data_IF_701183406540
#
_entry.id   IF_701183406540
#
_cell.length_a   1.000
_cell.length_b   1.000
_cell.length_c   1.000
_cell.angle_alpha   90.00
_cell.angle_beta   90.00
_cell.angle_gamma   90.00
#
_symmetry.space_group_name_H-M   'P 1'
#
loop_
_entity.id
_entity.type
_entity.pdbx_description
1 polymer ?
#
# COMPACT_ATOMS: atom_id res chain seq x y z
N UNK A 1 -29.48 0.70 25.58
CA UNK A 1 -28.78 0.42 24.10
C UNK A 1 -27.70 -0.12 24.46
N UNK A 2 -27.52 -1.37 24.45
CA UNK A 2 -27.38 -2.40 24.89
C UNK A 2 -26.25 -3.46 23.69
N UNK A 3 -26.26 -2.81 22.68
CA UNK A 3 -25.79 -3.79 21.92
C UNK A 3 -24.34 -3.61 21.62
N UNK A 4 -23.21 -4.75 22.02
CA UNK A 4 -22.24 -4.70 21.87
C UNK A 4 -21.27 -4.00 20.47
N UNK A 5 -20.96 -2.52 20.75
CA UNK A 5 -20.42 -2.35 19.09
C UNK A 5 -19.34 -3.22 18.90
N UNK A 6 -18.38 -4.22 19.65
CA UNK A 6 -17.97 -4.94 18.98
C UNK A 6 -18.43 -6.31 18.35
N UNK A 7 -19.49 -6.92 18.91
CA UNK A 7 -20.44 -7.21 18.20
C UNK A 7 -20.67 -7.04 16.74
N UNK A 8 -21.73 -5.40 17.04
CA UNK A 8 -21.90 -4.93 15.77
C UNK A 8 -20.93 -4.70 14.37
N UNK A 9 -19.63 -4.46 14.99
CA UNK A 9 -18.73 -4.35 14.27
C UNK A 9 -18.03 -5.93 13.44
N UNK A 10 -18.42 -6.76 14.50
CA UNK A 10 -18.24 -8.19 14.02
C UNK A 10 -19.41 -8.49 12.87
N UNK A 11 -20.52 -7.55 12.95
CA UNK A 11 -21.74 -8.19 12.04
C UNK A 11 -21.40 -7.93 11.07
N UNK A 12 -20.97 -6.75 10.72
CA UNK A 12 -21.15 -5.80 9.28
C UNK A 12 -20.37 -6.24 8.81
N UNK A 13 -19.12 -6.27 9.27
CA UNK A 13 -18.10 -7.14 8.97
C UNK A 13 -18.15 -8.34 7.60
N UNK A 14 -18.56 -9.43 8.86
CA UNK A 14 -18.79 -10.16 7.70
C UNK A 14 -20.31 -9.92 6.84
N UNK A 15 -21.26 -9.27 7.17
CA UNK A 15 -22.20 -9.42 5.95
C UNK A 15 -21.63 -8.62 4.98
N UNK A 16 -20.08 -7.57 5.23
CA UNK A 16 -19.95 -6.88 4.04
C UNK A 16 -18.90 -7.23 3.40
N UNK A 17 -18.12 -8.37 4.20
CA UNK A 17 -16.99 -9.56 3.49
C UNK A 17 -17.99 -10.23 2.63
N UNK A 18 -19.28 -10.67 2.81
CA UNK A 18 -20.27 -11.74 1.88
C UNK A 18 -20.59 -11.29 1.07
N UNK A 19 -20.43 -9.78 0.52
CA UNK A 19 -21.06 -9.11 -0.41
C UNK A 19 -19.78 -8.70 -1.35
N UNK A 20 -18.67 -8.30 -1.06
CA UNK A 20 -17.68 -8.16 -1.26
C UNK A 20 -17.26 -8.72 -2.53
N UNK A 21 -17.91 -9.44 -2.97
CA UNK A 21 -17.79 -10.32 -4.43
C UNK A 21 -18.59 -9.62 -5.71
N UNK A 22 -19.97 -9.18 -5.04
CA UNK A 22 -20.52 -8.29 -5.87
C UNK A 22 -19.99 -6.85 -6.28
N UNK A 23 -19.16 -6.25 -5.63
CA UNK A 23 -18.29 -5.16 -5.78
C UNK A 23 -18.08 -5.18 -7.33
N UNK A 24 -18.21 -3.93 -7.97
CA UNK A 24 -17.11 -3.70 -9.32
C UNK A 24 -15.60 -4.27 -9.34
N UNK A 25 -14.89 -4.55 -10.08
CA UNK A 25 -13.50 -5.17 -10.24
C UNK A 25 -13.07 -3.17 -9.96
N UNK A 26 -12.19 -3.33 -9.46
CA UNK A 26 -10.94 -2.12 -9.18
C UNK A 26 -12.09 -1.18 -7.85
N UNK A 27 -13.29 -1.45 -7.16
CA UNK A 27 -13.31 -0.83 -6.17
C UNK A 27 -12.69 -0.71 -5.41
N UNK A 28 -12.96 0.48 -4.40
CA UNK A 28 -12.10 0.80 -3.29
C UNK A 28 -12.78 -0.75 -2.47
N UNK A 29 -11.75 -1.02 -1.53
CA UNK A 29 -11.99 -2.16 -0.15
C UNK A 29 -13.10 -1.10 0.80
N UNK A 30 -13.94 -2.11 1.23
CA UNK A 30 -14.30 -1.05 2.43
C UNK A 30 -13.81 -2.03 3.23
N UNK A 31 -13.10 -0.16 4.11
CA UNK A 31 -12.75 0.17 5.40
C UNK A 31 -14.08 0.23 6.23
N UNK A 32 -14.12 -0.96 7.63
CA UNK A 32 -15.13 -0.28 8.24
C UNK A 32 -14.49 0.06 10.00
N UNK A 33 -14.97 0.74 10.11
CA UNK A 33 -14.34 1.25 11.98
C UNK A 33 -15.43 1.25 12.62
N UNK A 34 -14.96 1.43 13.47
CA UNK A 34 -15.88 1.53 14.70
C UNK A 34 -16.09 3.21 15.30
N UNK A 35 -16.80 4.03 14.48
CA UNK A 35 -17.02 5.31 14.43
C UNK A 35 -17.85 5.71 15.82
N UNK A 36 -17.21 6.12 17.41
CA UNK A 36 -17.87 6.81 17.95
C UNK A 36 -17.77 8.42 18.34
N UNK A 37 -19.13 9.16 18.41
CA UNK A 37 -19.06 10.73 18.20
C UNK A 37 -18.42 11.11 19.35
N UNK A 38 -16.98 11.02 19.57
CA UNK A 38 -16.07 11.91 20.69
C UNK A 38 -15.26 12.24 19.28
N UNK A 39 -15.32 13.94 19.18
CA UNK A 39 -14.68 14.73 18.21
C UNK A 39 -13.34 15.30 18.89
N UNK A 40 -13.01 14.69 20.15
CA UNK A 40 -12.00 15.18 21.32
C UNK A 40 -10.89 14.48 21.45
N UNK A 41 -9.74 14.36 21.33
CA UNK A 41 -8.43 13.60 21.66
C UNK A 41 -8.37 13.45 22.98
N UNK A 42 -7.87 12.79 23.97
CA UNK A 42 -7.63 12.70 25.28
C UNK A 42 -6.48 13.42 25.47
N UNK A 43 -5.64 13.31 24.46
CA UNK A 43 -3.95 13.72 24.05
C UNK A 43 -3.90 13.97 22.70
N UNK A 44 -2.64 14.99 22.84
CA UNK A 44 -2.02 15.12 21.57
C UNK A 44 -0.48 15.37 21.69
N UNK A 45 0.20 14.36 20.67
CA UNK A 45 1.42 14.62 20.54
C UNK A 45 2.10 14.84 19.49
N UNK A 46 2.87 16.13 19.57
CA UNK A 46 3.93 16.42 18.33
C UNK A 46 5.57 15.90 18.04
N UNK A 47 5.78 15.85 16.88
CA UNK A 47 6.51 15.10 16.58
C UNK A 47 7.16 15.75 15.44
N UNK A 48 8.94 16.10 15.60
CA UNK A 48 9.45 16.88 14.54
C UNK A 48 10.86 15.79 14.67
N UNK A 49 11.59 16.04 13.61
CA UNK A 49 12.82 14.96 13.68
C UNK A 49 13.64 16.59 12.35
N UNK A 50 14.75 16.51 13.07
CA UNK A 50 16.03 17.40 12.24
C UNK A 50 16.32 16.26 11.36
N UNK A 51 16.44 15.16 11.46
CA UNK A 51 17.60 14.09 10.15
C UNK A 51 16.06 13.81 9.13
N UNK A 52 15.08 12.97 9.95
CA UNK A 52 13.82 12.28 9.34
C UNK A 52 13.10 13.61 8.43
N UNK A 53 12.78 13.20 6.68
CA UNK A 53 12.11 14.52 6.10
C UNK A 53 10.48 13.78 6.31
N UNK A 54 9.68 15.00 6.20
CA UNK A 54 8.67 14.82 6.91
C UNK A 54 7.66 13.40 6.82
N UNK A 55 7.49 12.95 5.32
CA UNK A 55 7.56 11.77 5.11
C UNK A 55 7.90 10.92 5.65
N UNK A 56 9.08 10.41 5.36
CA UNK A 56 9.59 9.67 6.62
C UNK A 56 9.49 9.28 7.78
N UNK A 57 9.21 11.00 8.15
CA UNK A 57 8.51 10.70 10.09
C UNK A 57 7.03 10.39 10.01
N UNK A 58 5.92 10.58 8.88
CA UNK A 58 4.83 10.06 9.11
C UNK A 58 4.97 8.31 8.80
N UNK A 59 6.17 7.86 8.44
CA UNK A 59 5.73 6.65 7.83
C UNK A 59 6.63 5.85 9.17
N UNK A 60 7.66 6.79 9.72
CA UNK A 60 8.15 5.79 10.90
C UNK A 60 6.87 5.82 12.25
N UNK A 61 5.75 6.78 12.40
CA UNK A 61 5.08 6.66 13.08
C UNK A 61 3.72 5.64 12.68
N UNK A 62 3.63 5.63 11.45
CA UNK A 62 2.64 4.90 11.06
C UNK A 62 3.36 3.29 11.37
N UNK A 63 4.72 3.05 11.06
CA UNK A 63 4.39 1.92 11.17
C UNK A 63 4.97 1.28 12.47
N UNK A 64 5.79 2.19 13.12
CA UNK A 64 6.41 1.95 14.41
C UNK A 64 5.78 2.95 16.12
N UNK A 65 5.41 3.56 15.46
CA UNK A 65 4.88 4.41 16.97
C UNK A 65 3.17 4.52 16.90
N UNK A 66 2.63 4.08 15.95
CA UNK A 66 0.93 4.07 15.97
C UNK A 66 0.71 2.55 16.42
N UNK A 67 1.57 1.38 16.09
CA UNK A 67 1.20 -0.06 16.49
C UNK A 67 1.04 -0.11 17.95
N UNK A 68 2.47 0.75 18.56
CA UNK A 68 2.84 0.19 20.53
C UNK A 68 1.65 1.08 20.38
N UNK A 69 1.39 1.99 20.55
CA UNK A 69 0.16 3.41 21.30
C UNK A 69 -0.93 2.08 21.30
N UNK A 70 -1.79 1.97 19.67
CA UNK A 70 -2.65 1.06 20.15
C UNK A 70 -2.57 -0.21 20.71
N UNK A 71 -1.37 -0.29 21.35
CA UNK A 71 -1.44 -1.70 22.11
C UNK A 71 -1.40 -1.61 23.13
N UNK A 72 -1.34 -0.47 23.95
CA UNK A 72 -1.75 0.06 25.38
C UNK A 72 -3.01 -0.68 25.67
N UNK A 73 -3.19 -0.67 27.15
CA UNK A 73 -4.69 -1.35 27.17
C UNK A 73 -5.19 0.36 27.75
N UNK A 74 -6.72 0.51 27.06
CA UNK A 74 -7.15 1.33 27.30
C UNK A 74 -6.69 2.74 26.00
N UNK A 75 -5.87 2.37 25.40
CA UNK A 75 -5.90 3.20 23.70
C UNK A 75 -6.94 3.05 23.11
N UNK A 76 -8.04 3.20 22.50
CA UNK A 76 -9.04 3.27 21.47
C UNK A 76 -8.68 2.90 20.11
N UNK A 77 -7.74 4.32 19.96
CA UNK A 77 -7.29 4.41 18.47
C UNK A 77 -5.70 5.80 18.65
N UNK A 78 -5.08 5.39 17.95
CA UNK A 78 -3.82 6.18 17.66
C UNK A 78 -3.60 6.87 16.56
N UNK A 79 -4.43 8.23 16.19
CA UNK A 79 -4.74 8.71 14.67
C UNK A 79 -3.57 9.97 14.82
N UNK A 80 -3.23 9.93 13.49
CA UNK A 80 -2.54 10.10 12.83
C UNK A 80 -2.62 12.00 12.00
N UNK A 81 -2.55 13.14 13.01
CA UNK A 81 -2.89 14.08 12.32
C UNK A 81 -1.98 15.08 11.39
N UNK A 82 -2.25 15.44 10.09
CA UNK A 82 -1.86 16.25 8.97
C UNK A 82 -0.51 15.35 8.96
N UNK A 83 -0.18 13.74 9.04
CA UNK A 83 0.19 13.25 8.22
C UNK A 83 0.67 12.90 6.99
N UNK A 84 2.54 13.16 6.48
CA UNK A 84 2.49 13.18 4.80
C UNK A 84 2.83 11.78 4.36
N UNK A 85 2.08 10.71 3.68
CA UNK A 85 2.11 9.47 3.44
C UNK A 85 2.99 9.53 2.24
N UNK A 86 4.51 9.04 2.60
CA UNK A 86 4.68 8.93 0.83
C UNK A 86 4.01 8.07 -0.13
N UNK A 87 3.71 8.69 -1.46
CA UNK A 87 3.75 8.22 -2.32
C UNK A 87 4.47 8.72 -4.00
N UNK A 88 4.69 7.56 -4.54
CA UNK A 88 5.13 7.89 -5.68
C UNK A 88 4.04 7.50 -7.00
N UNK A 89 4.26 8.70 -7.40
CA UNK A 89 3.23 9.06 -8.44
C UNK A 89 3.98 9.42 -10.49
N UNK A 90 3.63 8.46 -11.01
CA UNK A 90 3.44 8.34 -12.25
C UNK A 90 3.02 9.57 -13.15
N UNK A 91 3.45 10.62 -13.44
CA UNK A 91 2.75 11.86 -14.73
C UNK A 91 3.42 11.00 -15.99
N UNK A 92 2.41 10.54 -16.99
CA UNK A 92 1.98 10.83 -18.05
C UNK A 92 2.13 11.22 -19.22
N UNK A 93 3.46 11.75 -19.69
CA UNK A 93 3.31 12.84 -21.20
C UNK A 93 2.93 12.32 -22.17
N UNK A 94 1.49 12.64 -22.70
CA UNK A 94 1.08 12.22 -24.04
C UNK A 94 1.72 12.05 -25.16
N UNK A 95 2.43 13.60 -25.44
CA UNK A 95 3.47 13.41 -26.33
C UNK A 95 4.32 12.35 -26.77
N UNK A 96 4.85 12.08 -25.64
CA UNK A 96 5.85 10.78 -25.81
C UNK A 96 5.14 9.68 -25.71
N UNK A 97 4.33 9.55 -24.99
CA UNK A 97 3.43 8.25 -25.16
C UNK A 97 3.45 8.07 -26.60
N UNK A 98 2.52 9.18 -27.44
CA UNK A 98 2.03 8.56 -28.76
C UNK A 98 3.24 8.41 -29.62
N UNK A 99 4.34 9.40 -29.06
CA UNK A 99 5.80 8.80 -30.44
C UNK A 99 6.27 7.59 -30.40
N UNK A 100 6.45 7.03 -28.78
CA UNK A 100 6.77 5.88 -28.96
C UNK A 100 5.64 4.66 -29.11
N UNK A 101 4.22 4.51 -29.46
CA UNK A 101 3.44 3.93 -29.37
C UNK A 101 3.03 3.40 -28.00
N UNK A 102 2.97 3.72 -27.08
CA UNK A 102 2.75 3.45 -25.55
C UNK A 102 1.24 4.12 -25.16
N UNK A 103 0.90 3.15 -24.49
CA UNK A 103 -1.24 3.71 -23.79
C UNK A 103 -0.56 3.65 -22.40
N UNK A 104 -1.50 4.28 -21.71
CA UNK A 104 -1.78 4.08 -20.07
C UNK A 104 -1.42 3.07 -19.48
N UNK A 105 -2.86 2.56 -20.69
CA UNK A 105 -2.90 1.05 -19.86
C UNK A 105 -1.33 -0.08 -20.39
N UNK A 106 -0.75 0.11 -21.08
CA UNK A 106 0.47 -0.17 -21.27
C UNK A 106 1.57 0.21 -19.85
N UNK A 107 1.62 1.26 -19.15
CA UNK A 107 1.90 2.02 -18.32
C UNK A 107 1.30 1.44 -16.89
N UNK A 108 0.18 1.44 -17.01
CA UNK A 108 -0.65 0.40 -15.41
C UNK A 108 -0.72 -1.10 -15.80
N UNK A 109 -0.30 -1.55 -16.94
CA UNK A 109 -0.26 -2.88 -16.74
C UNK A 109 0.92 -3.61 -16.26
N UNK A 110 2.00 -2.80 -16.57
CA UNK A 110 3.66 -2.54 -17.09
C UNK A 110 4.19 -2.38 -14.80
N UNK A 111 3.19 -1.49 -14.34
CA UNK A 111 3.24 -1.25 -12.99
C UNK A 111 2.43 -2.42 -12.43
N UNK A 112 1.33 -3.07 -12.54
CA UNK A 112 0.76 -3.98 -11.90
C UNK A 112 1.72 -4.86 -12.13
N UNK A 113 2.05 -5.46 -12.92
CA UNK A 113 3.11 -6.88 -13.77
C UNK A 113 4.57 -6.63 -12.75
N UNK A 114 5.32 -5.93 -12.43
CA UNK A 114 5.92 -5.54 -11.27
C UNK A 114 5.40 -5.27 -9.86
N UNK A 115 4.55 -5.00 -9.64
CA UNK A 115 4.34 -4.89 -7.93
C UNK A 115 3.91 -6.11 -7.12
N UNK A 116 4.60 -7.46 -7.45
CA UNK A 116 3.39 -8.29 -6.62
C UNK A 116 4.79 -9.33 -6.11
N UNK A 117 4.69 -9.41 -5.00
CA UNK A 117 5.62 -10.63 -4.27
C UNK A 117 5.75 -11.75 -5.13
N UNK A 118 6.60 -12.38 -5.88
CA UNK A 118 6.84 -13.74 -6.46
C UNK A 118 7.15 -14.58 -5.44
N UNK A 119 6.72 -15.26 -5.09
CA UNK A 119 7.09 -17.20 -4.47
C UNK A 119 7.30 -17.92 -5.74
N UNK A 120 9.13 -17.61 -6.07
CA UNK A 120 9.70 -18.68 -7.09
C UNK A 120 9.73 -19.82 -6.44
N UNK A 121 9.22 -20.40 -5.30
CA UNK A 121 9.23 -21.82 -5.31
C UNK A 121 10.84 -22.29 -4.74
N UNK A 122 11.23 -23.30 -4.41
CA UNK A 122 12.95 -23.74 -4.04
C UNK A 122 13.36 -24.88 -4.98
N UNK A 123 14.23 -25.14 -5.01
CA UNK A 123 15.00 -26.05 -5.17
C UNK A 123 15.25 -26.83 -4.92
N UNK A 124 15.44 -28.37 -4.56
CA UNK A 124 16.31 -29.09 -3.88
C UNK A 124 17.26 -29.82 -4.34
N UNK A 125 18.20 -30.17 -4.19
CA UNK A 125 19.36 -31.03 -4.35
C UNK A 125 19.45 -32.15 -2.94
N UNK A 126 20.35 -33.25 -3.60
CA UNK A 126 20.52 -34.45 -2.16
C UNK A 126 20.73 -33.77 -0.78
N UNK A 127 21.34 -32.53 -0.64
CA UNK A 127 21.67 -32.08 1.19
C UNK A 127 21.27 -30.77 0.85
N UNK A 128 20.79 -30.13 0.22
CA UNK A 128 20.71 -28.47 0.22
C UNK A 128 19.23 -28.39 -0.42
N UNK A 129 18.55 -27.50 -0.01
CA UNK A 129 17.22 -26.55 -0.44
C UNK A 129 17.41 -25.33 -0.44
N UNK A 130 17.27 -25.01 -1.51
CA UNK A 130 17.53 -23.05 -1.74
C UNK A 130 15.80 -22.60 -1.88
N UNK A 131 15.36 -21.93 -1.27
CA UNK A 131 14.57 -20.97 -1.71
C UNK A 131 14.96 -20.04 -2.46
N UNK A 132 13.89 -20.12 -3.66
CA UNK A 132 13.95 -18.83 -4.61
C UNK A 132 13.20 -17.81 -4.38
N UNK A 133 13.93 -16.31 -4.45
CA UNK A 133 12.73 -15.49 -4.43
C UNK A 133 12.88 -14.40 -5.97
N UNK A 134 12.04 -14.09 -6.38
CA UNK A 134 11.86 -12.96 -7.05
C UNK A 134 11.98 -11.40 -6.87
N UNK A 135 12.57 -10.70 -6.18
CA UNK A 135 12.33 -9.23 -6.18
C UNK A 135 11.90 -8.40 -7.61
N UNK A 136 10.35 -8.92 -7.83
CA UNK A 136 9.55 -8.31 -8.61
C UNK A 136 9.46 -7.09 -8.34
N UNK A 137 9.14 -6.08 -7.02
CA UNK A 137 8.56 -4.95 -6.60
C UNK A 137 10.16 -3.89 -6.51
N UNK A 138 9.92 -2.88 -7.05
CA UNK A 138 10.63 -1.87 -7.28
C UNK A 138 10.53 -1.40 -5.83
N UNK A 139 11.18 -0.90 -5.12
CA UNK A 139 11.49 -0.17 -3.56
C UNK A 139 11.97 1.61 -3.95
N UNK A 140 12.71 1.52 -5.08
CA UNK A 140 13.41 3.25 -5.23
C UNK A 140 12.99 3.64 -6.80
N UNK A 141 13.13 5.37 -6.59
CA UNK A 141 12.51 5.88 -7.53
C UNK A 141 13.29 5.29 -8.68
N UNK A 142 14.35 5.12 -8.73
CA UNK A 142 15.33 4.90 -9.84
C UNK A 142 14.76 3.43 -10.39
N UNK A 143 14.50 2.42 -9.47
CA UNK A 143 13.44 0.95 -10.24
C UNK A 143 12.73 1.49 -10.70
N UNK A 144 11.85 2.33 -10.05
CA UNK A 144 10.43 2.53 -11.29
C UNK A 144 10.97 3.46 -12.32
N UNK A 145 11.69 4.17 -12.93
CA UNK A 145 12.02 4.49 -14.23
C UNK A 145 13.23 3.64 -15.41
N UNK A 146 13.52 2.85 -14.33
CA UNK A 146 14.14 1.55 -15.13
C UNK A 146 12.89 0.81 -15.91
N UNK A 147 11.72 0.89 -15.22
CA UNK A 147 10.83 0.01 -15.60
C UNK A 147 10.35 -0.32 -16.82
N UNK A 148 10.45 -0.96 -17.58
CA UNK A 148 10.11 -1.41 -18.56
C UNK A 148 8.81 -1.29 -18.85
N UNK A 149 8.38 -0.47 -19.97
CA UNK A 149 7.14 -0.86 -20.29
C UNK A 149 6.67 -1.17 -21.86
N UNK A 150 7.70 -1.55 -22.99
CA UNK A 150 7.46 -1.86 -24.03
C UNK A 150 8.55 -2.11 -24.24
N UNK A 151 8.78 -3.31 -25.13
CA UNK A 151 9.91 -3.78 -26.15
C UNK A 151 9.43 -4.19 -27.54
N UNK A 152 10.05 -3.60 -28.54
CA UNK A 152 9.73 -3.82 -30.03
C UNK A 152 10.93 -3.88 -30.08
N UNK A 153 11.57 -4.87 -30.99
CA UNK A 153 12.56 -5.30 -31.95
C UNK A 153 14.33 -4.85 -31.37
N UNK A 154 14.03 -5.27 -30.06
CA UNK A 154 15.38 -3.71 -29.16
C UNK A 154 15.18 -3.12 -28.99
N UNK A 155 13.94 -1.60 -29.00
CA UNK A 155 13.98 -1.25 -29.03
C UNK A 155 13.32 -0.67 -27.16
N UNK A 156 13.75 -0.35 -26.09
CA UNK A 156 13.25 -0.73 -25.01
C UNK A 156 12.58 0.59 -24.83
N UNK A 157 11.00 0.95 -24.31
CA UNK A 157 10.40 2.09 -23.48
C UNK A 157 10.82 2.00 -21.83
N UNK A 158 11.07 2.60 -21.06
CA UNK A 158 10.73 3.01 -19.61
C UNK A 158 10.00 4.05 -19.13
N UNK A 159 9.54 3.89 -17.84
CA UNK A 159 8.85 4.52 -17.50
C UNK A 159 9.46 6.30 -17.09
#
# INVERSE_FOLDING_TARGET
>A
LNYSANKALTQISAQVNAVRNQLPPQSQLPVIALAKNQTTDTMYLGYFSSVLRPNALTDFLLRVVQPQLNAIPGVQNAEILGGRIFALRAWLDPNRMAAYGVTAADVSQALAANNYLSAAGHTKGRMVSINLTASTDPKTLRAFRNLVIRDQNGAIVRL
#
